data_IF_152895267272
#
_entry.id   IF_152895267272
#
_cell.length_a   1.000
_cell.length_b   1.000
_cell.length_c   1.000
_cell.angle_alpha   90.00
_cell.angle_beta   90.00
_cell.angle_gamma   90.00
#
_symmetry.space_group_name_H-M   'P 1'
#
loop_
_entity.id
_entity.type
_entity.pdbx_description
1 polymer ?
#
# COMPACT_ATOMS: atom_id res chain seq x y z
N UNK A 1 10.12 -15.47 19.87
CA UNK A 1 9.42 -15.64 18.81
C UNK A 1 9.04 -14.58 18.04
N UNK A 2 9.04 -15.11 16.92
CA UNK A 2 8.62 -14.04 15.48
C UNK A 2 6.98 -14.46 15.70
N UNK A 3 6.07 -13.65 16.21
CA UNK A 3 4.98 -13.47 15.60
C UNK A 3 4.61 -13.36 14.10
N UNK A 4 4.50 -13.91 13.21
CA UNK A 4 4.56 -14.09 12.00
C UNK A 4 3.39 -12.99 12.00
N UNK A 5 3.83 -12.02 10.77
CA UNK A 5 3.08 -10.46 10.58
C UNK A 5 1.73 -11.45 9.56
N UNK A 6 0.44 -10.94 9.85
CA UNK A 6 -0.84 -11.10 8.68
C UNK A 6 -0.84 -10.32 8.57
N UNK A 7 -1.39 -10.61 6.52
CA UNK A 7 -2.01 -9.38 6.04
C UNK A 7 -2.50 -8.13 6.58
N UNK A 8 -2.20 -7.29 6.16
CA UNK A 8 -2.60 -5.92 6.65
C UNK A 8 -3.64 -5.13 5.88
N UNK A 9 -4.47 -4.63 5.73
CA UNK A 9 -5.00 -3.39 5.20
C UNK A 9 -4.90 -2.13 5.58
N UNK A 10 -4.40 -1.32 4.46
CA UNK A 10 -3.71 -0.08 4.65
C UNK A 10 -4.96 1.10 3.39
N UNK A 11 -5.72 1.87 4.46
CA UNK A 11 -6.57 2.72 3.65
C UNK A 11 -6.14 4.23 3.12
N UNK A 12 -5.91 4.03 1.93
CA UNK A 12 -5.15 5.16 1.26
C UNK A 12 -6.14 6.44 0.87
N UNK A 13 -6.15 7.68 1.24
CA UNK A 13 -6.70 8.65 1.04
C UNK A 13 -6.03 9.34 -0.73
N UNK A 14 -6.93 9.37 -1.46
CA UNK A 14 -6.18 9.90 -2.76
C UNK A 14 -6.79 11.60 -2.86
N UNK A 15 -6.06 12.38 -2.93
CA UNK A 15 -6.79 13.74 -2.84
C UNK A 15 -6.49 14.60 -4.38
N UNK A 16 -6.79 15.78 -4.91
CA UNK A 16 -6.52 16.01 -5.95
C UNK A 16 -6.07 17.58 -5.24
N UNK A 17 -4.53 18.05 -5.28
CA UNK A 17 -4.42 19.20 -5.17
C UNK A 17 -4.57 20.40 -6.26
N UNK A 18 -5.02 21.58 -5.41
CA UNK A 18 -4.88 22.53 -6.14
C UNK A 18 -3.94 22.89 -7.12
N UNK A 19 -2.75 22.51 -7.29
CA UNK A 19 -1.44 22.44 -8.19
C UNK A 19 -1.65 21.38 -9.40
N UNK A 20 -2.98 20.35 -9.41
CA UNK A 20 -3.13 19.66 -10.51
C UNK A 20 -2.47 18.22 -9.85
N UNK A 21 -2.00 18.24 -8.56
CA UNK A 21 -1.30 16.71 -8.58
C UNK A 21 -2.66 15.97 -7.93
N UNK A 22 -2.14 14.44 -7.36
CA UNK A 22 -2.84 13.89 -7.08
C UNK A 22 -1.93 13.42 -6.14
N UNK A 23 -2.35 12.88 -4.67
CA UNK A 23 -1.78 13.08 -3.65
C UNK A 23 -2.55 12.19 -2.67
N UNK A 24 -1.58 10.97 -2.16
CA UNK A 24 -1.80 10.10 -1.80
C UNK A 24 -1.19 9.78 -0.54
N UNK A 25 -2.04 9.72 0.70
CA UNK A 25 -1.45 9.37 2.31
C UNK A 25 -2.24 8.77 2.87
N UNK A 26 -2.19 8.00 4.15
CA UNK A 26 -2.43 7.53 4.63
C UNK A 26 -2.79 7.25 6.73
N UNK A 27 -3.39 7.28 6.90
CA UNK A 27 -3.65 7.98 8.69
C UNK A 27 -3.19 6.48 9.40
N UNK A 28 -3.19 5.29 8.66
CA UNK A 28 -2.78 4.16 9.25
C UNK A 28 -1.22 3.66 9.09
N UNK A 29 -0.60 4.31 8.22
CA UNK A 29 0.90 4.42 7.77
C UNK A 29 1.47 5.68 7.60
N UNK A 30 1.28 6.41 8.90
CA UNK A 30 1.81 7.32 9.43
C UNK A 30 3.42 8.07 8.49
N UNK A 31 3.33 8.86 7.97
CA UNK A 31 4.48 9.11 6.89
C UNK A 31 4.17 9.15 5.57
N UNK A 32 3.39 8.38 5.00
CA UNK A 32 2.93 7.94 3.31
C UNK A 32 2.34 8.81 2.95
N UNK A 33 3.06 9.43 1.77
CA UNK A 33 3.18 10.66 0.66
C UNK A 33 3.42 10.30 -0.33
N UNK A 34 2.42 10.14 -1.24
CA UNK A 34 3.30 10.13 -2.36
C UNK A 34 2.23 10.90 -3.16
N UNK A 35 2.98 12.24 -4.23
CA UNK A 35 1.92 13.17 -5.04
C UNK A 35 2.83 12.58 -6.75
N UNK A 36 1.74 12.80 -7.62
CA UNK A 36 2.36 12.41 -8.69
C UNK A 36 1.49 13.14 -9.61
N UNK A 37 1.50 13.41 -11.01
CA UNK A 37 0.65 14.31 -12.02
C UNK A 37 -0.61 13.65 -12.40
N UNK A 38 -0.72 12.13 -12.59
CA UNK A 38 -1.54 11.61 -12.66
C UNK A 38 -2.07 10.14 -12.01
N UNK A 39 -3.36 9.68 -12.19
CA UNK A 39 -3.89 8.20 -11.39
C UNK A 39 -3.22 7.44 -11.57
N UNK A 40 -2.70 7.37 -12.71
CA UNK A 40 -2.02 5.96 -12.90
C UNK A 40 -0.36 5.84 -12.29
N UNK A 41 0.24 6.84 -12.73
CA UNK A 41 1.47 7.12 -12.03
C UNK A 41 1.53 6.70 -10.60
N UNK A 42 0.36 7.45 -9.66
CA UNK A 42 -0.16 7.52 -8.18
C UNK A 42 -0.56 6.02 -7.46
N UNK A 43 -1.33 4.94 -8.59
CA UNK A 43 -1.68 4.03 -8.25
C UNK A 43 -0.06 2.98 -8.69
N UNK A 44 1.05 3.44 -9.33
CA UNK A 44 1.92 2.56 -9.22
C UNK A 44 3.02 2.46 -8.20
N UNK A 45 2.71 4.16 -7.71
CA UNK A 45 3.91 4.75 -6.96
C UNK A 45 3.49 4.18 -5.16
N UNK A 46 1.99 4.41 -4.92
CA UNK A 46 1.76 3.61 -3.62
C UNK A 46 1.89 2.49 -3.45
N UNK A 47 2.20 1.28 -4.24
CA UNK A 47 2.49 -0.06 -3.61
C UNK A 47 4.24 0.05 -2.86
N UNK A 48 4.72 0.65 -4.30
CA UNK A 48 6.38 1.03 -3.82
C UNK A 48 6.76 1.50 -2.67
N UNK A 49 5.54 2.81 -2.31
CA UNK A 49 5.84 3.56 -0.92
C UNK A 49 5.63 2.51 0.35
N UNK A 50 4.43 1.95 -0.12
CA UNK A 50 4.35 0.99 1.32
C UNK A 50 4.98 0.18 1.54
N UNK A 51 5.50 -1.07 0.26
CA UNK A 51 6.68 -1.81 0.52
C UNK A 51 7.91 -0.98 1.35
N UNK A 52 8.16 0.16 0.72
CA UNK A 52 9.63 0.92 1.47
C UNK A 52 9.62 1.12 2.98
N UNK A 53 7.65 1.37 2.90
CA UNK A 53 7.46 1.65 4.37
C UNK A 53 8.09 0.42 5.68
N UNK A 54 7.56 -0.28 5.13
CA UNK A 54 7.49 -2.02 5.88
C UNK A 54 9.13 -2.53 6.01
N UNK A 55 9.87 -2.04 4.89
CA UNK A 55 11.26 -2.87 4.32
C UNK A 55 12.10 -2.16 5.63
N UNK A 56 11.14 -0.89 6.23
CA UNK A 56 12.55 0.25 7.24
C UNK A 56 12.27 -0.32 8.49
N UNK A 57 11.03 -0.83 8.95
CA UNK A 57 10.61 -1.51 9.99
C UNK A 57 10.99 -3.09 9.83
N UNK A 58 12.06 -3.41 9.29
CA UNK A 58 12.61 -5.08 8.73
C UNK A 58 10.94 -5.85 8.64
N UNK A 59 10.15 -5.79 7.69
CA UNK A 59 9.06 -6.14 7.16
C UNK A 59 9.19 -6.24 5.86
N UNK A 60 9.64 -7.63 4.82
CA UNK A 60 8.90 -7.77 3.76
C UNK A 60 7.82 -7.95 3.37
N UNK A 61 7.03 -7.28 2.66
CA UNK A 61 5.41 -7.40 2.21
C UNK A 61 5.55 -7.07 0.50
N UNK A 62 5.16 -7.98 -0.08
CA UNK A 62 3.49 -7.65 -1.34
C UNK A 62 2.83 -6.81 -1.35
N UNK A 63 2.48 -5.53 -1.82
CA UNK A 63 1.55 -4.40 -1.70
C UNK A 63 0.70 -4.91 -2.96
N UNK A 64 -0.42 -5.25 -2.86
CA UNK A 64 -1.51 -5.46 -3.94
C UNK A 64 -2.83 -4.31 -3.48
N UNK A 65 -3.60 -3.67 -4.63
CA UNK A 65 -4.44 -3.27 -4.48
C UNK A 65 -5.95 -4.18 -3.94
N UNK A 66 -6.75 -3.60 -3.63
CA UNK A 66 -7.92 -4.07 -2.82
C UNK A 66 -9.44 -3.82 -3.88
N UNK A 67 -10.68 -4.94 -4.23
CA UNK A 67 -10.99 -4.85 -5.15
C UNK A 67 -11.97 -4.08 -4.89
N UNK A 68 -12.50 -3.77 -3.40
CA UNK A 68 -13.22 -2.54 -2.69
C UNK A 68 -13.04 -1.25 -2.39
N UNK A 69 -12.40 -0.70 -3.20
CA UNK A 69 -12.51 1.41 -2.79
C UNK A 69 -13.52 1.90 -3.11
N UNK A 70 -13.81 2.82 -2.76
CA UNK A 70 -14.26 4.45 -2.59
C UNK A 70 -13.38 5.34 -3.18
N UNK A 71 -14.43 6.22 -4.06
CA UNK A 71 -13.67 7.36 -4.55
C UNK A 71 -12.92 8.00 -3.71
N UNK A 72 -12.55 8.12 -1.88
CA UNK A 72 -12.00 8.73 -1.53
C UNK A 72 -10.86 7.62 -0.76
N UNK A 73 -11.27 7.24 -0.90
CA UNK A 73 -10.34 5.57 0.41
C UNK A 73 -10.48 4.75 -0.65
N UNK A 74 -8.70 4.09 -1.40
CA UNK A 74 -8.52 3.30 -2.06
C UNK A 74 -7.84 2.14 -1.32
N UNK A 75 -8.21 0.98 -0.53
CA UNK A 75 -7.72 0.27 0.21
C UNK A 75 -6.37 -0.80 -0.51
N UNK A 76 -5.34 -0.59 0.34
CA UNK A 76 -4.50 -1.75 0.14
C UNK A 76 -3.71 -2.94 0.70
N UNK A 77 -3.41 -4.16 0.21
CA UNK A 77 -3.41 -4.99 1.18
C UNK A 77 -1.37 -5.18 1.16
N UNK A 78 -1.23 -5.36 2.13
CA UNK A 78 0.25 -5.75 2.51
C UNK A 78 0.09 -7.14 3.09
N UNK A 79 0.86 -7.77 2.10
CA UNK A 79 1.07 -9.44 2.61
C UNK A 79 2.30 -9.48 2.82
N UNK A 80 2.77 -9.91 3.60
CA UNK A 80 4.16 -11.15 3.94
C UNK A 80 4.53 -11.87 3.26
N UNK A 81 5.97 -11.43 3.04
CA UNK A 81 6.40 -12.37 1.61
C UNK A 81 6.58 -13.94 1.95
N UNK A 82 6.20 -13.83 3.13
CA UNK A 82 6.53 -15.42 3.64
C UNK A 82 4.71 -16.07 3.45
N UNK A 83 3.94 -14.90 3.43
CA UNK A 83 2.32 -16.06 3.41
C UNK A 83 2.26 -15.93 2.32
N UNK A 84 2.63 -14.90 0.85
CA UNK A 84 2.26 -14.98 -0.30
C UNK A 84 3.54 -15.98 -0.53
N UNK A 85 4.50 -16.66 -0.44
CA UNK A 85 5.18 -17.47 -0.94
C UNK A 85 4.20 -19.01 -0.83
N UNK A 86 3.87 -19.20 0.60
CA UNK A 86 2.88 -20.16 0.50
C UNK A 86 1.74 -20.56 -0.47
N UNK A 87 1.05 -19.64 -0.23
CA UNK A 87 0.11 -19.17 -1.52
C UNK A 87 -0.01 -20.10 -2.53
N UNK A 88 1.37 -19.66 -3.19
CA UNK A 88 1.87 -19.43 -4.64
C UNK A 88 2.13 -21.27 -4.68
N UNK A 89 2.54 -21.67 -3.42
CA UNK A 89 2.95 -23.18 -3.04
C UNK A 89 1.90 -24.28 -3.21
N UNK A 90 0.80 -23.69 -2.92
CA UNK A 90 -0.40 -24.50 -2.71
C UNK A 90 -1.46 -23.97 -3.99
N UNK A 91 -1.26 -22.94 -5.07
CA UNK A 91 -1.69 -23.14 -5.99
C UNK A 91 -1.74 -23.63 -7.26
#
# INVERSE_FOLDING_TARGET
MTTSMKAKIVNVKVERHATGMFVATSQELKGLLVAKHSMDDLYKAIPQAIMEMYAVCGEDVLVTPAENGSDFYQPWIAIPAEVAKRALEHA
#
